data_IF_155908219773
#
_entry.id   IF_155908219773
#
_cell.length_a   1.000
_cell.length_b   1.000
_cell.length_c   1.000
_cell.angle_alpha   90.00
_cell.angle_beta   90.00
_cell.angle_gamma   90.00
#
_symmetry.space_group_name_H-M   'P 1'
#
loop_
_entity.id
_entity.type
_entity.pdbx_description
1 polymer ?
#
# COMPACT_ATOMS: atom_id res chain seq x y z
N UNK A 1 -3.02 -14.19 -16.71
CA UNK A 1 -3.00 -13.49 -15.58
C UNK A 1 -2.48 -12.29 -15.72
N UNK A 2 -2.63 -11.01 -14.71
CA UNK A 2 -2.63 -9.17 -14.76
C UNK A 2 -0.80 -9.90 -14.71
N UNK A 3 -0.20 -8.77 -15.67
CA UNK A 3 0.94 -8.50 -15.77
C UNK A 3 1.17 -8.01 -14.34
N UNK A 4 2.34 -7.93 -13.53
CA UNK A 4 2.60 -7.29 -12.56
C UNK A 4 3.82 -5.80 -13.27
N UNK A 5 3.23 -4.82 -12.89
CA UNK A 5 4.20 -3.62 -13.20
C UNK A 5 4.83 -2.71 -12.05
N UNK A 6 6.24 -3.21 -11.42
CA UNK A 6 6.95 -2.79 -10.41
C UNK A 6 6.63 -0.80 -10.58
N UNK A 7 7.25 -0.26 -9.47
CA UNK A 7 7.35 0.88 -9.79
C UNK A 7 8.55 1.21 -10.03
N UNK A 8 8.47 2.60 -10.89
CA UNK A 8 9.77 3.12 -11.29
C UNK A 8 10.72 3.64 -10.57
N UNK A 9 10.42 3.91 -8.99
CA UNK A 9 11.63 4.31 -8.30
C UNK A 9 12.05 2.85 -7.88
N UNK A 10 13.41 2.88 -8.34
CA UNK A 10 14.29 1.82 -7.92
C UNK A 10 13.84 1.09 -5.80
N UNK A 11 14.46 2.19 -4.86
CA UNK A 11 13.78 1.69 -3.80
C UNK A 11 13.20 1.33 -3.38
N UNK A 12 11.73 1.62 -4.47
CA UNK A 12 10.26 1.44 -4.23
C UNK A 12 10.03 -0.22 -4.37
N UNK A 13 11.04 -0.57 -5.47
CA UNK A 13 11.25 -1.84 -6.25
C UNK A 13 11.91 -2.62 -5.02
N UNK A 14 13.27 -2.39 -4.75
CA UNK A 14 13.92 -3.02 -3.76
C UNK A 14 13.11 -3.34 -2.70
N UNK A 15 12.69 -2.40 -2.09
CA UNK A 15 11.83 -3.01 -0.81
C UNK A 15 10.69 -3.94 -1.17
N UNK A 16 9.93 -3.88 -2.03
CA UNK A 16 8.81 -4.48 -2.28
C UNK A 16 9.57 -6.59 -2.28
N UNK A 17 10.78 -6.07 -3.33
CA UNK A 17 11.25 -7.58 -3.35
C UNK A 17 11.60 -8.02 -1.66
N UNK A 18 12.63 -7.03 -1.26
CA UNK A 18 12.84 -8.29 0.00
C UNK A 18 11.80 -7.96 0.86
N UNK A 19 10.82 -7.35 0.80
CA UNK A 19 9.58 -7.97 1.69
C UNK A 19 9.12 -9.25 1.37
N UNK A 20 8.98 -9.40 -0.27
CA UNK A 20 7.95 -10.43 -0.51
C UNK A 20 9.12 -11.81 -0.48
N UNK A 21 10.61 -11.81 -1.10
CA UNK A 21 11.62 -12.90 -0.87
C UNK A 21 11.96 -13.24 0.70
N UNK A 22 12.22 -12.64 1.51
CA UNK A 22 11.82 -12.63 3.07
C UNK A 22 10.47 -13.04 3.19
N UNK A 23 9.47 -12.83 3.15
CA UNK A 23 8.33 -13.74 3.85
C UNK A 23 7.90 -12.84 4.70
N UNK A 24 7.70 -11.46 4.70
CA UNK A 24 7.48 -10.37 5.12
C UNK A 24 8.70 -10.06 6.31
N UNK A 25 9.61 -11.01 6.87
CA UNK A 25 10.50 -10.95 7.76
C UNK A 25 11.81 -9.91 7.66
N UNK A 26 12.12 -9.34 6.24
CA UNK A 26 13.11 -8.45 6.11
C UNK A 26 12.54 -7.08 5.54
N UNK A 27 12.99 -5.61 5.36
CA UNK A 27 12.30 -5.02 4.06
C UNK A 27 11.26 -4.42 5.20
N UNK A 28 11.08 -4.48 6.04
CA UNK A 28 9.54 -4.18 6.82
C UNK A 28 9.43 -3.04 7.45
N UNK A 29 10.65 -1.93 7.48
CA UNK A 29 10.52 -1.00 7.95
C UNK A 29 11.02 0.28 6.88
N UNK A 30 9.96 1.86 6.84
CA UNK A 30 10.65 2.72 5.93
C UNK A 30 11.83 3.38 6.11
N UNK A 31 12.86 2.56 5.28
CA UNK A 31 14.19 2.89 5.15
C UNK A 31 14.89 2.61 6.62
N UNK A 32 15.74 3.57 6.98
CA UNK A 32 16.89 3.21 7.76
C UNK A 32 15.83 4.24 9.64
N UNK A 33 14.61 4.35 9.18
CA UNK A 33 13.52 5.65 9.90
C UNK A 33 12.99 4.36 11.06
N UNK A 34 12.97 2.91 11.23
CA UNK A 34 12.40 2.10 11.76
C UNK A 34 10.81 2.08 11.81
N UNK A 35 9.95 3.20 11.11
CA UNK A 35 8.45 2.81 10.98
C UNK A 35 8.12 1.82 10.62
N UNK A 36 7.29 0.84 10.96
CA UNK A 36 6.98 0.35 10.11
C UNK A 36 5.73 0.24 8.67
N UNK A 37 6.10 -0.79 7.37
CA UNK A 37 5.15 -0.67 6.59
C UNK A 37 4.95 -1.88 5.96
N UNK A 38 3.73 -1.88 5.60
CA UNK A 38 2.66 -2.85 4.92
C UNK A 38 3.14 -2.53 3.22
N UNK A 39 2.74 -4.00 2.63
CA UNK A 39 2.83 -3.66 1.20
C UNK A 39 1.41 -4.00 0.69
N UNK A 40 0.75 -3.27 0.05
CA UNK A 40 -0.49 -2.96 -0.92
C UNK A 40 -0.76 -3.35 -1.79
N UNK A 41 -0.99 -4.63 -2.25
CA UNK A 41 -1.14 -4.55 -3.69
C UNK A 41 -2.72 -4.27 -3.96
N UNK A 42 -2.64 -4.17 -4.92
CA UNK A 42 -4.15 -3.57 -5.88
C UNK A 42 -3.88 -3.35 -7.60
N UNK A 43 -5.14 -2.99 -8.43
CA UNK A 43 -5.22 -3.27 -9.67
C UNK A 43 -5.08 -2.00 -10.11
N UNK A 44 -4.17 -1.68 -10.82
CA UNK A 44 -4.09 -0.51 -11.62
C UNK A 44 -5.46 -0.29 -12.55
N UNK A 45 -6.39 1.24 -12.53
CA UNK A 45 -6.98 1.64 -13.36
C UNK A 45 -7.28 1.23 -14.47
N UNK A 46 -5.92 2.32 -15.48
CA UNK A 46 -5.85 1.86 -16.53
C UNK A 46 -5.49 0.57 -16.91
N UNK A 47 -4.74 -0.18 -17.09
CA UNK A 47 -3.67 -0.89 -16.96
C UNK A 47 -4.45 -2.81 -16.67
N UNK A 48 -5.39 -2.48 -15.76
CA UNK A 48 -5.70 -4.22 -15.33
C UNK A 48 -4.60 -4.83 -14.25
N UNK A 49 -3.45 -4.07 -14.76
CA UNK A 49 -1.87 -4.92 -13.74
C UNK A 49 -2.05 -4.82 -12.71
N UNK A 50 -1.62 -5.92 -11.70
CA UNK A 50 -1.12 -6.04 -10.47
C UNK A 50 0.25 -4.47 -9.89
N UNK A 51 -0.19 -4.19 -8.93
CA UNK A 51 0.86 -2.99 -8.84
C UNK A 51 1.28 -3.19 -6.61
N UNK A 52 2.33 -2.83 -6.38
CA UNK A 52 2.35 -2.88 -4.73
C UNK A 52 2.91 -1.93 -4.63
N UNK A 53 2.56 -1.17 -3.48
CA UNK A 53 2.50 -0.07 -3.21
C UNK A 53 3.21 -0.36 -1.27
N UNK A 54 4.69 0.35 -1.10
CA UNK A 54 4.43 0.23 0.64
C UNK A 54 3.84 1.32 1.05
N UNK A 55 3.54 1.14 2.08
CA UNK A 55 2.81 2.27 2.72
C UNK A 55 3.02 1.88 4.55
N UNK A 56 2.93 3.39 5.37
CA UNK A 56 3.41 3.08 6.35
C UNK A 56 1.70 2.41 7.19
N UNK A 57 2.66 1.25 8.26
CA UNK A 57 1.77 0.70 8.58
C UNK A 57 0.87 1.88 9.78
N UNK A 58 -0.31 1.57 9.74
CA UNK A 58 -1.58 2.22 10.98
C UNK A 58 -2.57 1.37 10.47
N UNK A 59 -2.69 1.08 12.13
CA UNK A 59 -3.41 -0.77 12.04
C UNK A 59 -4.09 0.02 13.47
N UNK A 60 -6.07 -0.21 12.90
CA UNK A 60 -6.82 -0.65 14.02
C UNK A 60 -7.56 -1.44 14.43
N UNK A 61 -7.61 -2.45 15.19
CA UNK A 61 -7.85 -3.74 15.58
C UNK A 61 -7.74 -4.21 14.21
N UNK A 62 -8.61 -4.62 13.75
CA UNK A 62 -8.26 -5.74 12.30
C UNK A 62 -8.42 -4.79 10.88
N UNK A 63 -8.28 -3.35 11.04
CA UNK A 63 -8.69 -2.52 10.41
C UNK A 63 -7.13 -1.80 9.57
N UNK A 64 -6.96 -1.23 8.96
CA UNK A 64 -5.87 -0.48 8.12
C UNK A 64 -6.03 1.04 7.44
N UNK A 65 -5.58 2.31 8.04
CA UNK A 65 -6.10 3.26 7.21
C UNK A 65 -4.63 3.45 6.32
N UNK A 66 -5.17 3.71 5.55
CA UNK A 66 -4.26 4.33 4.53
C UNK A 66 -3.99 5.48 3.85
N UNK A 67 -2.95 5.97 4.18
CA UNK A 67 -3.25 7.61 3.81
C UNK A 67 -2.37 8.10 2.72
N UNK A 68 -3.27 8.69 1.72
CA UNK A 68 -3.01 9.25 0.21
C UNK A 68 -2.11 9.97 0.03
N UNK A 69 -0.92 10.29 0.86
CA UNK A 69 -0.18 11.67 0.65
C UNK A 69 1.04 10.89 -0.07
N UNK A 70 1.41 12.14 -0.51
CA UNK A 70 3.11 12.13 -1.04
C UNK A 70 3.91 13.24 -0.37
N UNK A 71 3.85 13.25 0.93
CA UNK A 71 5.00 14.25 1.22
C UNK A 71 4.37 16.16 0.88
N UNK A 72 2.70 16.53 1.12
CA UNK A 72 2.54 17.34 0.84
C UNK A 72 2.39 18.09 -1.10
N UNK A 73 2.17 17.28 -1.36
CA UNK A 73 2.10 17.75 -2.98
C UNK A 73 0.54 17.51 -3.06
N UNK A 74 0.25 18.43 -4.15
CA UNK A 74 -1.45 19.03 -4.00
C UNK A 74 -1.64 17.80 -5.06
N UNK A 75 -1.13 16.63 -5.88
CA UNK A 75 -1.88 15.17 -6.26
C UNK A 75 -1.74 14.20 -4.95
N UNK A 76 -2.94 13.65 -5.73
CA UNK A 76 -3.18 12.58 -4.76
C UNK A 76 -2.27 11.34 -5.56
N UNK A 77 -1.60 10.77 -4.62
CA UNK A 77 -0.78 9.45 -5.77
C UNK A 77 -1.57 8.38 -6.36
N UNK A 78 -1.15 7.57 -7.56
CA UNK A 78 -1.88 7.16 -8.41
C UNK A 78 -2.78 6.43 -7.69
N UNK A 79 -1.86 5.64 -7.03
CA UNK A 79 -2.57 4.33 -6.20
C UNK A 79 -4.71 4.60 -5.58
N UNK A 80 -4.24 5.70 -5.63
CA UNK A 80 -5.27 6.12 -4.88
C UNK A 80 -6.65 6.02 -5.56
N UNK A 81 -6.41 6.65 -6.88
CA UNK A 81 -7.53 6.93 -7.84
C UNK A 81 -7.21 5.19 -8.60
N UNK A 82 -6.52 4.12 -8.17
CA UNK A 82 -6.89 2.82 -8.72
C UNK A 82 -7.45 1.98 -7.24
N UNK A 83 -7.55 2.00 -6.43
CA UNK A 83 -8.42 1.95 -5.16
C UNK A 83 -9.97 2.44 -5.37
N UNK A 84 -9.76 3.68 -6.10
CA UNK A 84 -11.61 4.15 -5.85
C UNK A 84 -12.08 3.50 -7.00
N UNK A 85 -11.58 3.12 -8.27
CA UNK A 85 -12.09 2.02 -9.16
C UNK A 85 -12.08 1.22 -8.83
N UNK A 86 -11.30 -0.05 -7.89
CA UNK A 86 -11.32 -1.33 -7.74
C UNK A 86 -10.75 -1.20 -6.39
N UNK A 87 -11.73 -1.31 -5.03
CA UNK A 87 -11.72 -1.37 -4.19
C UNK A 87 -11.28 -2.80 -3.51
N UNK A 88 -10.78 -3.25 -3.82
CA UNK A 88 -10.04 -4.95 -3.61
C UNK A 88 -8.54 -4.69 -3.99
N UNK A 89 -8.39 -4.41 -2.13
CA UNK A 89 -6.60 -4.93 -1.87
C UNK A 89 -6.23 -6.01 -1.24
N UNK A 90 -4.96 -6.65 -1.45
CA UNK A 90 -4.24 -7.03 -0.60
C UNK A 90 -3.72 -6.62 0.24
N UNK A 91 -3.18 -6.93 1.72
CA UNK A 91 -2.48 -6.27 2.74
C UNK A 91 -1.22 -7.55 2.96
N UNK A 92 -0.35 -7.16 3.01
CA UNK A 92 1.31 -8.19 3.74
C UNK A 92 1.32 -7.06 4.61
N UNK A 93 1.08 -7.84 5.77
CA UNK A 93 1.80 -7.22 6.66
C UNK A 93 2.45 -8.52 7.76
N UNK A 94 4.01 -7.91 7.86
CA UNK A 94 4.75 -9.38 8.19
C UNK A 94 4.55 -10.42 7.30
N UNK A 95 4.47 -11.72 8.34
CA UNK A 95 3.53 -13.12 7.59
C UNK A 95 2.42 -13.19 7.23
N UNK A 96 1.98 -11.87 7.44
CA UNK A 96 0.60 -12.17 7.25
C UNK A 96 -0.14 -11.26 6.01
N UNK A 97 -1.10 -12.43 5.27
CA UNK A 97 -1.43 -11.94 3.97
C UNK A 97 -2.97 -11.81 4.15
N UNK A 98 -3.82 -11.15 3.92
CA UNK A 98 -5.13 -11.00 3.76
C UNK A 98 -5.77 -9.97 2.77
N UNK A 99 -6.68 -10.23 2.37
CA UNK A 99 -7.45 -9.41 1.15
C UNK A 99 -8.52 -8.65 2.02
N UNK A 100 -8.63 -7.32 1.82
CA UNK A 100 -9.25 -6.40 2.34
C UNK A 100 -10.23 -5.52 0.83
N UNK A 101 -11.70 -5.13 1.62
CA UNK A 101 -12.39 -3.70 0.69
C UNK A 101 -11.68 -3.02 1.44
N UNK A 102 -11.24 -1.94 0.65
CA UNK A 102 -11.26 -0.38 1.34
C UNK A 102 -12.35 0.43 0.38
N UNK A 103 -12.51 1.40 1.49
CA UNK A 103 -13.73 2.15 1.54
C UNK A 103 -12.50 3.74 2.16
N UNK A 104 -13.06 4.29 0.74
CA UNK A 104 -12.31 5.87 1.22
C UNK A 104 -12.89 6.56 2.22
N UNK A 105 -12.87 7.40 3.33
CA UNK A 105 -12.99 8.39 3.95
C UNK A 105 -13.14 9.47 4.09
N UNK A 106 -14.48 10.05 3.44
CA UNK A 106 -14.25 11.44 2.90
C UNK A 106 -14.82 12.31 3.90
N UNK A 107 -15.00 12.00 5.29
CA UNK A 107 -15.46 12.92 6.50
C UNK A 107 -14.25 13.49 7.12
N UNK A 108 -14.43 14.95 7.27
CA UNK A 108 -13.38 15.54 7.63
C UNK A 108 -13.55 15.29 9.80
N UNK A 109 -14.41 14.59 10.28
CA UNK A 109 -14.76 14.09 11.49
C UNK A 109 -14.02 12.64 11.75
N UNK A 110 -13.82 11.80 10.81
CA UNK A 110 -12.87 10.83 10.80
C UNK A 110 -11.66 10.83 11.19
N UNK A 111 -11.18 11.72 10.61
CA UNK A 111 -9.66 12.35 10.16
C UNK A 111 -9.05 12.07 11.85
N UNK A 112 -9.97 12.58 13.07
CA UNK A 112 -9.27 12.92 14.13
C UNK A 112 -9.38 11.77 15.10
N UNK A 113 -9.67 10.98 15.08
CA UNK A 113 -9.87 9.69 15.37
C UNK A 113 -8.82 8.77 15.95
#
# INVERSE_FOLDING_TARGET
MPDYIPSPREWVRDQVELYERSGGTEGTTLRDTGLPVIIVTHTGNKTGAIRKTPLMRVKDGANYVLVGSVGGAPAHPVWVYNMRVNPTVEIHDHTAEQAIRDREIENEAEQTR
#
